data_IF_470726396299
#
_entry.id   IF_470726396299
#
_cell.length_a   1.000
_cell.length_b   1.000
_cell.length_c   1.000
_cell.angle_alpha   90.00
_cell.angle_beta   90.00
_cell.angle_gamma   90.00
#
_symmetry.space_group_name_H-M   'P 1'
#
loop_
_entity.id
_entity.type
_entity.pdbx_description
1 polymer ?
#
# COMPACT_ATOMS: atom_id res chain seq x y z
N UNK A 1 38.40 -15.99 -34.57
CA UNK A 1 38.00 -14.88 -33.99
C UNK A 1 38.39 -14.15 -33.10
N UNK A 2 38.02 -12.97 -33.17
CA UNK A 2 39.59 -11.60 -33.09
C UNK A 2 39.64 -11.47 -31.52
N UNK A 3 40.59 -11.81 -30.73
CA UNK A 3 40.32 -11.57 -29.16
C UNK A 3 40.12 -10.37 -28.67
N UNK A 4 39.61 -9.36 -29.50
CA UNK A 4 39.16 -7.91 -29.67
C UNK A 4 37.86 -7.98 -29.29
N UNK A 5 37.13 -9.05 -30.32
CA UNK A 5 35.73 -9.35 -30.37
C UNK A 5 35.00 -9.59 -28.78
N UNK A 6 35.49 -10.63 -28.11
CA UNK A 6 35.51 -11.21 -27.34
C UNK A 6 35.15 -10.28 -25.94
N UNK A 7 36.77 -9.03 -25.87
CA UNK A 7 36.67 -7.66 -24.75
C UNK A 7 35.53 -7.12 -24.82
N UNK A 8 35.25 -6.56 -25.97
CA UNK A 8 33.76 -5.53 -26.60
C UNK A 8 32.99 -6.29 -26.00
N UNK A 9 32.33 -7.69 -26.32
CA UNK A 9 31.11 -8.09 -25.69
C UNK A 9 31.13 -8.44 -24.00
N UNK A 10 32.36 -8.62 -23.17
CA UNK A 10 31.96 -8.90 -22.05
C UNK A 10 31.99 -6.94 -20.92
N UNK A 11 32.31 -6.28 -22.19
CA UNK A 11 32.10 -4.78 -20.99
C UNK A 11 30.50 -4.09 -21.59
N UNK A 12 29.93 -4.65 -22.30
CA UNK A 12 28.47 -4.61 -22.68
C UNK A 12 27.69 -5.43 -21.73
N UNK A 13 27.99 -6.44 -21.49
CA UNK A 13 27.28 -7.11 -20.30
C UNK A 13 26.96 -6.32 -18.85
N UNK A 14 28.35 -5.61 -18.75
CA UNK A 14 28.09 -5.27 -17.42
C UNK A 14 27.48 -4.15 -16.72
N UNK A 15 26.21 -3.19 -17.40
CA UNK A 15 25.99 -2.20 -17.53
C UNK A 15 24.00 -3.17 -17.32
N UNK A 16 23.57 -4.00 -16.65
CA UNK A 16 22.79 -4.01 -15.52
C UNK A 16 22.77 -3.39 -14.40
N UNK A 17 22.67 -1.85 -14.32
CA UNK A 17 22.61 -0.99 -13.34
C UNK A 17 21.58 -1.37 -12.09
N UNK A 18 21.76 -2.68 -11.40
CA UNK A 18 20.98 -3.12 -10.13
C UNK A 18 21.41 -2.15 -9.33
N UNK A 19 20.28 -0.90 -9.22
CA UNK A 19 20.08 -0.11 -8.53
C UNK A 19 20.60 -0.03 -6.98
N UNK A 20 21.59 0.41 -6.59
CA UNK A 20 22.27 0.26 -5.42
C UNK A 20 21.63 0.38 -4.43
N UNK A 21 21.36 0.04 -3.47
CA UNK A 21 20.43 0.32 -2.25
C UNK A 21 21.32 1.33 -1.15
N UNK A 22 21.42 2.26 -1.13
CA UNK A 22 21.82 3.16 -0.04
C UNK A 22 21.11 3.11 0.98
N UNK A 23 22.36 3.78 2.70
CA UNK A 23 21.32 3.71 3.85
C UNK A 23 22.09 4.48 4.36
N UNK A 24 21.24 5.02 5.02
CA UNK A 24 21.70 6.30 6.25
C UNK A 24 20.40 5.91 7.58
N UNK A 25 21.58 5.90 8.58
CA UNK A 25 20.61 5.63 10.23
C UNK A 25 20.07 4.17 9.64
N UNK A 26 18.62 4.20 9.85
CA UNK A 26 17.69 3.04 9.53
C UNK A 26 17.29 3.26 8.35
N UNK A 27 17.66 3.68 7.53
CA UNK A 27 16.85 3.73 6.40
C UNK A 27 17.65 3.38 5.13
N UNK A 28 17.08 2.53 4.39
CA UNK A 28 17.71 1.80 3.07
C UNK A 28 16.49 2.31 2.45
N UNK A 29 17.18 2.79 1.16
CA UNK A 29 16.54 3.55 -0.23
C UNK A 29 17.48 2.94 -1.59
N UNK A 30 16.66 3.54 -2.73
CA UNK A 30 17.07 3.90 -3.69
C UNK A 30 17.35 5.19 -4.35
N UNK A 31 18.46 5.59 -4.59
CA UNK A 31 18.17 7.43 -5.09
C UNK A 31 17.87 7.01 -6.99
N UNK A 32 16.53 7.46 -7.39
CA UNK A 32 16.52 8.08 -9.07
C UNK A 32 18.03 8.50 -9.61
N UNK A 33 18.34 7.70 -10.75
CA UNK A 33 19.50 8.46 -11.24
C UNK A 33 19.42 9.85 -12.07
N UNK A 34 20.25 10.60 -11.70
CA UNK A 34 20.41 11.88 -12.10
C UNK A 34 20.77 12.77 -10.74
N UNK A 35 20.35 11.94 -9.90
CA UNK A 35 20.35 13.54 -8.41
C UNK A 35 21.83 13.75 -8.00
N UNK A 36 22.00 15.15 -7.45
CA UNK A 36 23.26 14.84 -7.30
C UNK A 36 23.26 15.23 -5.58
N UNK A 37 24.43 14.73 -4.83
CA UNK A 37 24.55 14.24 -3.68
C UNK A 37 25.18 15.30 -2.46
N UNK A 38 24.75 16.05 -1.83
CA UNK A 38 25.45 16.93 -0.79
C UNK A 38 25.33 16.46 0.22
N UNK A 39 26.19 16.04 1.29
CA UNK A 39 26.30 15.12 2.69
C UNK A 39 26.93 16.04 3.61
N UNK A 40 25.75 16.18 4.37
CA UNK A 40 26.01 16.93 5.64
C UNK A 40 26.20 15.76 6.75
N UNK A 41 26.54 16.29 7.79
CA UNK A 41 26.75 15.18 9.26
C UNK A 41 25.10 14.89 9.64
N UNK A 42 24.52 15.54 9.38
CA UNK A 42 22.97 15.93 10.00
C UNK A 42 22.16 15.37 8.90
N UNK A 43 21.87 15.17 8.37
CA UNK A 43 21.17 15.55 6.59
C UNK A 43 22.30 15.24 5.60
N UNK A 44 21.41 14.04 4.30
CA UNK A 44 21.57 14.05 3.41
C UNK A 44 21.03 14.28 2.15
N UNK A 45 21.19 15.56 1.19
CA UNK A 45 20.58 16.01 0.47
C UNK A 45 20.76 15.52 -0.95
N UNK A 46 19.67 14.86 -1.31
CA UNK A 46 20.21 14.74 -2.76
C UNK A 46 19.24 15.55 -3.54
N UNK A 47 19.30 16.24 -4.62
CA UNK A 47 18.74 17.06 -5.70
C UNK A 47 18.22 16.91 -6.99
N UNK A 48 17.92 17.16 -7.71
CA UNK A 48 17.62 17.58 -9.59
C UNK A 48 17.07 18.65 -9.79
N UNK A 49 17.76 19.15 -10.68
CA UNK A 49 17.22 20.51 -10.84
C UNK A 49 17.11 20.50 -12.57
N UNK A 50 16.25 21.09 -13.16
CA UNK A 50 15.96 21.67 -14.51
C UNK A 50 16.00 22.98 -14.78
N UNK A 51 17.32 23.40 -14.89
CA UNK A 51 17.37 24.69 -15.62
C UNK A 51 16.83 25.64 -16.51
N UNK A 52 16.30 25.00 -17.49
CA UNK A 52 15.71 25.55 -18.64
C UNK A 52 14.25 25.52 -18.05
N UNK A 53 13.45 25.54 -17.24
CA UNK A 53 12.07 25.14 -16.26
C UNK A 53 11.84 25.93 -15.07
N UNK A 54 13.09 25.32 -14.40
CA UNK A 54 13.00 26.04 -12.89
C UNK A 54 12.72 24.68 -11.85
N UNK A 55 12.85 23.64 -12.93
CA UNK A 55 11.65 22.36 -12.26
C UNK A 55 13.03 22.07 -11.13
N UNK A 56 12.51 21.91 -10.20
CA UNK A 56 13.54 21.00 -8.75
C UNK A 56 12.64 19.97 -8.07
N UNK A 57 13.67 18.85 -7.99
CA UNK A 57 12.98 17.89 -6.99
C UNK A 57 14.33 17.75 -5.25
N UNK A 58 14.35 18.41 -4.31
CA UNK A 58 14.88 17.89 -3.52
C UNK A 58 14.88 16.54 -2.24
N UNK A 59 15.12 15.51 -1.89
CA UNK A 59 14.98 14.50 -1.25
C UNK A 59 16.47 14.61 0.15
N UNK A 60 15.67 15.15 0.97
CA UNK A 60 16.23 15.24 2.60
C UNK A 60 15.93 14.04 3.63
N UNK A 61 17.33 13.58 3.44
CA UNK A 61 17.40 12.25 4.36
C UNK A 61 17.87 12.43 6.04
N UNK A 62 17.30 13.25 7.09
CA UNK A 62 17.79 13.47 8.02
C UNK A 62 18.72 12.41 9.23
N UNK A 63 19.51 12.55 9.87
CA UNK A 63 20.13 11.79 10.92
C UNK A 63 18.89 11.19 11.83
N UNK A 64 19.21 10.02 12.13
CA UNK A 64 18.84 9.69 13.65
C UNK A 64 18.99 10.32 14.50
N UNK A 65 18.16 10.76 15.52
CA UNK A 65 17.95 11.45 16.72
C UNK A 65 17.11 11.26 17.96
N UNK A 66 17.25 11.61 18.95
CA UNK A 66 16.37 11.05 20.18
C UNK A 66 14.95 11.51 19.69
N UNK A 67 13.64 10.58 19.82
CA UNK A 67 12.44 10.72 20.07
C UNK A 67 12.09 11.42 20.92
N UNK A 68 10.67 12.06 20.60
CA UNK A 68 9.71 12.75 21.62
C UNK A 68 8.50 12.03 22.26
N UNK A 69 8.76 10.93 22.44
CA UNK A 69 7.73 9.64 22.57
C UNK A 69 6.22 9.09 21.92
N UNK A 70 6.57 9.28 20.78
CA UNK A 70 6.07 8.52 19.61
C UNK A 70 6.31 8.87 18.50
N UNK A 71 5.31 8.58 17.45
CA UNK A 71 5.38 8.84 16.02
C UNK A 71 4.61 10.43 16.03
N UNK A 72 3.80 10.25 16.41
CA UNK A 72 2.67 11.83 16.51
C UNK A 72 3.87 12.60 17.08
N UNK A 73 4.20 13.19 18.41
CA UNK A 73 5.07 13.81 19.04
C UNK A 73 6.93 13.80 17.95
N UNK A 74 6.64 13.20 17.68
CA UNK A 74 8.44 13.16 16.43
C UNK A 74 7.92 13.94 15.05
N UNK A 75 6.71 13.32 14.43
CA UNK A 75 6.09 14.22 13.38
C UNK A 75 5.74 15.34 13.61
N UNK A 76 5.52 15.92 14.74
CA UNK A 76 5.15 17.11 15.08
C UNK A 76 6.55 17.53 15.14
N UNK A 77 7.40 17.14 16.13
CA UNK A 77 8.55 17.93 16.04
C UNK A 77 9.89 18.26 14.64
N UNK A 78 9.70 16.76 13.88
CA UNK A 78 10.23 17.29 12.66
C UNK A 78 9.65 17.81 11.72
N UNK A 79 8.54 18.23 11.88
CA UNK A 79 7.31 19.08 10.65
C UNK A 79 7.82 20.40 11.31
N UNK A 80 8.17 20.86 12.54
CA UNK A 80 8.28 21.97 12.67
C UNK A 80 10.20 22.55 12.85
N UNK A 81 10.56 21.70 12.71
CA UNK A 81 11.95 21.45 12.86
C UNK A 81 12.99 21.50 11.47
N UNK A 82 12.24 20.53 10.61
CA UNK A 82 12.76 20.28 9.54
C UNK A 82 12.53 20.60 8.28
N UNK A 83 10.68 21.07 8.54
CA UNK A 83 9.88 21.40 7.37
C UNK A 83 9.72 22.92 7.93
N UNK A 84 8.96 23.03 8.46
CA UNK A 84 8.40 24.62 8.80
C UNK A 84 9.34 25.68 8.91
N UNK A 85 10.37 25.64 9.73
CA UNK A 85 11.64 26.56 10.31
C UNK A 85 12.30 26.52 9.06
N UNK A 86 13.53 25.42 8.29
CA UNK A 86 14.16 25.67 6.94
C UNK A 86 13.42 26.45 5.87
N UNK A 87 12.07 25.81 5.28
CA UNK A 87 11.54 26.32 4.45
C UNK A 87 10.57 27.38 4.53
N UNK A 88 10.66 27.79 5.49
CA UNK A 88 9.31 28.63 5.86
C UNK A 88 7.88 27.93 5.15
N UNK A 89 7.39 26.98 5.32
CA UNK A 89 6.11 26.35 4.97
C UNK A 89 4.93 26.94 5.71
N UNK A 90 4.31 27.41 5.88
CA UNK A 90 3.00 28.04 6.92
C UNK A 90 1.88 27.13 6.64
N UNK A 91 2.13 26.15 5.88
CA UNK A 91 0.69 25.26 5.99
C UNK A 91 0.80 23.68 6.95
N UNK A 92 -0.34 23.59 7.07
CA UNK A 92 -0.93 22.39 8.29
C UNK A 92 -0.20 21.49 6.82
N UNK A 93 0.02 20.51 8.00
CA UNK A 93 0.59 18.89 6.98
C UNK A 93 -0.99 18.28 6.82
N UNK A 94 -1.63 17.49 5.72
CA UNK A 94 -2.49 16.65 5.56
C UNK A 94 -1.58 15.62 5.49
N UNK A 95 -2.07 14.41 7.25
CA UNK A 95 -1.40 13.36 7.77
C UNK A 95 -2.18 11.98 7.00
N UNK A 96 -1.43 11.55 6.33
CA UNK A 96 -1.90 9.95 6.72
C UNK A 96 -1.82 8.93 7.99
N UNK A 97 -2.77 8.44 7.85
CA UNK A 97 -2.68 7.26 9.13
C UNK A 97 -1.45 7.21 9.53
N UNK A 98 -0.97 6.89 10.80
CA UNK A 98 0.13 6.03 11.47
C UNK A 98 0.52 4.52 10.84
N UNK A 99 1.33 4.35 9.55
CA UNK A 99 1.71 2.38 9.80
C UNK A 99 3.31 2.15 10.42
N UNK A 100 3.25 0.77 10.40
CA UNK A 100 4.30 -0.10 10.81
C UNK A 100 5.07 -0.29 9.66
N UNK A 101 6.40 -0.31 9.79
CA UNK A 101 7.20 -1.13 8.83
C UNK A 101 8.05 -1.73 9.57
N UNK A 102 8.46 -3.22 9.41
CA UNK A 102 9.43 -3.96 10.83
C UNK A 102 9.46 -3.52 12.06
N UNK A 103 8.26 -3.04 12.69
CA UNK A 103 8.08 -2.55 14.21
C UNK A 103 8.62 -1.29 14.30
N UNK A 104 8.99 -0.60 13.15
CA UNK A 104 8.63 0.86 13.26
C UNK A 104 7.66 1.66 12.79
N UNK A 105 7.01 2.04 14.18
CA UNK A 105 5.81 4.08 13.36
C UNK A 105 6.16 4.86 12.82
N UNK A 106 5.30 4.81 11.57
CA UNK A 106 6.03 6.23 10.84
C UNK A 106 4.66 6.80 10.52
N UNK A 107 4.98 7.96 10.23
CA UNK A 107 3.80 8.78 9.75
C UNK A 107 4.34 9.83 8.43
N UNK A 108 3.63 9.73 7.36
CA UNK A 108 3.59 10.67 6.50
C UNK A 108 2.62 11.94 6.45
N UNK A 109 2.62 12.77 6.21
CA UNK A 109 2.38 14.21 5.74
C UNK A 109 2.57 15.12 4.94
N UNK A 110 2.05 15.50 4.19
CA UNK A 110 2.10 16.37 3.09
C UNK A 110 1.57 18.03 2.61
N UNK A 111 1.74 19.18 2.29
CA UNK A 111 1.15 20.06 2.39
C UNK A 111 1.99 20.50 0.93
N UNK A 112 1.43 21.94 0.53
CA UNK A 112 1.27 22.66 -0.28
C UNK A 112 1.74 24.06 0.01
N UNK A 113 3.13 24.60 -0.46
CA UNK A 113 3.21 26.07 -0.09
C UNK A 113 3.85 26.68 -1.19
N UNK A 114 4.29 28.17 -0.84
CA UNK A 114 4.36 28.64 -2.32
C UNK A 114 6.31 29.54 -1.46
N UNK A 115 6.77 28.64 -2.10
CA UNK A 115 8.53 28.99 -2.09
C UNK A 115 8.67 29.80 -3.02
N UNK A 116 8.79 30.93 -2.03
CA UNK A 116 9.47 31.97 -3.23
C UNK A 116 8.38 32.69 -4.50
N UNK A 117 7.22 32.50 -4.42
CA UNK A 117 6.02 32.44 -5.28
C UNK A 117 5.64 31.44 -6.02
N UNK A 118 6.89 30.31 -5.94
CA UNK A 118 6.67 29.00 -6.67
C UNK A 118 5.20 27.84 -5.80
N UNK A 119 4.42 27.49 -6.43
CA UNK A 119 3.39 26.17 -5.64
C UNK A 119 4.58 25.10 -5.83
N UNK A 120 5.10 24.51 -4.44
CA UNK A 120 5.88 23.56 -3.96
C UNK A 120 4.98 23.09 -3.41
N UNK A 121 5.33 21.07 -3.27
CA UNK A 121 4.85 20.03 -2.64
C UNK A 121 6.03 20.18 -1.20
N UNK A 122 5.53 20.26 -0.05
CA UNK A 122 6.33 19.72 0.79
C UNK A 122 5.91 18.48 1.54
N UNK A 123 6.71 17.23 1.79
CA UNK A 123 6.34 15.86 1.98
C UNK A 123 7.06 15.68 3.53
N UNK A 124 6.94 14.79 4.15
CA UNK A 124 7.83 14.59 5.37
C UNK A 124 7.04 12.89 5.50
N UNK A 125 8.19 12.26 6.11
CA UNK A 125 7.92 10.66 6.50
C UNK A 125 8.79 10.55 7.44
N UNK A 126 8.09 10.60 9.17
CA UNK A 126 8.83 10.39 9.75
C UNK A 126 8.93 8.88 10.63
N UNK A 127 9.81 7.96 10.99
CA UNK A 127 9.86 6.96 11.68
C UNK A 127 10.43 6.58 13.05
N UNK A 128 9.34 6.41 13.64
CA UNK A 128 9.83 6.41 14.92
C UNK A 128 9.78 4.99 15.59
N UNK A 129 10.56 4.82 16.70
CA UNK A 129 10.81 3.43 17.55
C UNK A 129 11.93 3.28 18.39
N UNK A 130 12.21 2.47 19.23
CA UNK A 130 13.64 2.37 19.96
C UNK A 130 13.84 3.86 20.66
N UNK A 131 13.20 4.23 20.96
CA UNK A 131 12.90 6.01 21.73
C UNK A 131 14.05 7.00 20.89
N UNK A 132 14.00 6.38 19.68
CA UNK A 132 14.54 7.50 18.39
C UNK A 132 13.49 7.18 17.31
N UNK A 133 14.02 8.78 16.60
CA UNK A 133 13.19 9.21 15.52
C UNK A 133 14.16 9.13 13.95
N UNK A 134 14.05 9.08 13.20
CA UNK A 134 14.30 9.45 11.57
C UNK A 134 13.50 9.94 10.63
N UNK A 135 13.75 10.88 9.90
CA UNK A 135 12.79 11.55 8.90
C UNK A 135 13.44 11.62 7.53
N UNK A 136 12.51 11.84 6.55
CA UNK A 136 12.93 12.08 4.90
C UNK A 136 12.08 13.19 4.68
N UNK A 137 12.20 14.55 4.37
CA UNK A 137 11.57 15.26 3.66
C UNK A 137 11.86 15.50 2.13
N UNK A 138 11.02 15.25 1.22
CA UNK A 138 10.68 15.99 0.12
C UNK A 138 10.14 17.12 -0.32
N UNK A 139 10.94 17.59 -1.36
CA UNK A 139 9.93 19.39 -1.77
C UNK A 139 10.44 18.77 -3.13
N UNK A 140 9.41 19.35 -4.00
CA UNK A 140 9.11 19.54 -5.53
C UNK A 140 8.30 20.56 -5.68
N UNK A 141 8.10 20.94 -7.46
CA UNK A 141 7.69 21.98 -7.84
C UNK A 141 7.12 21.66 -9.20
N UNK A 142 7.50 20.43 -9.43
CA UNK A 142 6.87 20.09 -10.65
C UNK A 142 6.21 17.95 -10.62
N UNK A 143 5.33 17.99 -11.99
CA UNK A 143 4.90 16.97 -12.06
C UNK A 143 5.93 16.27 -12.73
N UNK A 144 7.14 16.68 -12.88
CA UNK A 144 7.87 15.75 -13.57
C UNK A 144 9.10 15.16 -12.54
N UNK A 145 9.12 15.53 -11.19
CA UNK A 145 9.74 14.53 -10.04
C UNK A 145 8.58 13.67 -10.08
N UNK A 146 7.10 13.58 -10.46
CA UNK A 146 6.12 12.57 -9.56
C UNK A 146 6.98 11.66 -9.63
N UNK A 147 7.36 11.28 -10.84
CA UNK A 147 7.90 9.71 -11.53
C UNK A 147 9.31 9.27 -9.92
N UNK A 148 9.97 10.04 -9.83
CA UNK A 148 11.42 9.97 -8.93
C UNK A 148 10.89 9.89 -7.59
N UNK A 149 9.78 10.58 -7.23
CA UNK A 149 9.25 10.64 -5.54
C UNK A 149 8.77 9.45 -5.60
N UNK A 150 7.61 8.66 -6.26
CA UNK A 150 6.42 7.34 -6.10
C UNK A 150 8.20 6.24 -6.30
N UNK A 151 9.20 6.36 -7.12
CA UNK A 151 9.84 5.36 -6.98
C UNK A 151 10.86 5.74 -5.84
N UNK A 152 11.47 6.43 -5.01
CA UNK A 152 12.34 6.62 -4.02
C UNK A 152 11.55 5.89 -2.83
N UNK A 153 10.21 6.10 -2.48
CA UNK A 153 9.27 6.32 -1.58
C UNK A 153 9.05 4.31 -1.68
N UNK A 154 8.94 4.23 -2.59
CA UNK A 154 8.85 2.54 -2.75
C UNK A 154 9.80 1.90 -2.70
N UNK A 155 11.16 2.39 -2.47
CA UNK A 155 12.56 1.81 -2.41
C UNK A 155 12.42 1.91 -1.16
N UNK A 156 12.23 2.53 -0.32
CA UNK A 156 12.18 3.09 1.45
C UNK A 156 11.85 1.01 2.20
N UNK A 157 12.84 1.45 3.22
CA UNK A 157 12.77 0.30 3.64
C UNK A 157 13.83 0.01 4.97
N UNK A 158 13.38 -0.13 6.17
CA UNK A 158 14.08 -0.31 7.37
C UNK A 158 15.07 -1.08 6.97
N UNK A 159 16.40 -0.60 8.31
CA UNK A 159 17.50 -1.77 7.97
C UNK A 159 17.28 -2.65 9.20
N UNK A 160 17.13 -2.80 10.06
CA UNK A 160 16.33 -3.84 11.39
C UNK A 160 14.23 -4.14 11.85
N UNK A 161 14.51 -5.04 12.11
CA UNK A 161 13.14 -5.24 12.84
C UNK A 161 13.15 -5.03 14.45
N UNK A 162 11.65 -3.89 14.38
CA UNK A 162 12.09 -4.27 16.07
C UNK A 162 11.05 -4.90 16.67
N UNK A 163 11.21 -6.12 17.09
CA UNK A 163 10.61 -7.19 18.09
C UNK A 163 10.36 -6.68 19.50
N UNK A 164 8.83 -5.76 19.34
CA UNK A 164 8.08 -5.29 20.16
C UNK A 164 7.94 -6.81 21.26
N UNK A 165 8.27 -6.66 22.12
CA UNK A 165 7.99 -7.84 23.33
C UNK A 165 6.67 -8.02 23.29
N UNK A 166 6.24 -9.06 23.10
CA UNK A 166 4.96 -9.65 22.46
C UNK A 166 4.52 -10.62 22.34
N UNK A 167 5.36 -11.71 22.59
CA UNK A 167 4.94 -13.13 22.84
C UNK A 167 6.42 -13.83 22.64
N UNK A 168 6.82 -14.74 23.57
CA UNK A 168 7.79 -15.35 24.05
C UNK A 168 6.67 -16.50 23.71
N UNK A 169 6.77 -17.65 22.31
CA UNK A 169 5.94 -18.85 22.90
C UNK A 169 7.09 -19.47 23.54
N UNK A 170 6.41 -19.78 24.33
CA UNK A 170 6.91 -20.95 25.47
C UNK A 170 6.17 -22.74 24.70
N UNK A 171 6.64 -22.97 24.16
CA UNK A 171 6.83 -23.97 23.28
C UNK A 171 5.96 -25.30 24.33
N UNK A 172 4.91 -25.38 24.39
CA UNK A 172 4.46 -26.62 25.59
C UNK A 172 3.89 -27.67 24.51
N UNK A 173 5.04 -28.77 24.22
CA UNK A 173 4.43 -29.69 23.65
C UNK A 173 3.61 -30.26 24.57
N UNK A 174 2.64 -30.69 24.06
CA UNK A 174 1.84 -32.07 24.50
C UNK A 174 0.32 -32.72 23.33
N UNK A 175 0.26 -33.68 23.50
CA UNK A 175 -0.05 -34.55 22.49
C UNK A 175 -0.88 -35.04 21.84
N UNK A 176 -1.43 -35.22 19.92
CA UNK A 176 -1.52 -36.11 19.54
C UNK A 176 -2.61 -37.41 20.84
N UNK A 177 -4.27 -36.45 20.42
CA UNK A 177 -5.25 -38.33 21.16
C UNK A 177 -6.05 -38.24 19.41
N UNK A 178 -6.46 -38.72 18.97
CA UNK A 178 -7.37 -39.08 17.89
C UNK A 178 -8.26 -39.66 19.16
N UNK A 179 -9.95 -39.15 18.70
CA UNK A 179 -10.76 -39.76 18.89
C UNK A 179 -12.15 -39.12 17.65
N UNK A 180 -12.25 -40.84 17.45
CA UNK A 180 -13.11 -40.93 16.12
C UNK A 180 -15.09 -40.17 16.83
N UNK A 181 -15.37 -39.74 15.99
CA UNK A 181 -16.98 -39.73 16.51
C UNK A 181 -17.45 -39.06 15.03
N UNK A 182 -18.72 -40.02 14.71
CA UNK A 182 -19.47 -40.23 13.55
C UNK A 182 -20.58 -39.02 13.88
N UNK A 183 -20.58 -38.22 12.92
CA UNK A 183 -21.91 -37.82 12.56
C UNK A 183 -22.12 -37.54 11.41
N UNK A 184 -23.66 -37.74 10.94
CA UNK A 184 -23.69 -37.67 9.82
C UNK A 184 -23.79 -36.38 9.15
N UNK A 185 -23.04 -36.22 7.90
CA UNK A 185 -22.80 -35.46 7.23
C UNK A 185 -24.03 -35.16 6.08
N UNK A 186 -24.79 -33.47 6.59
CA UNK A 186 -26.00 -33.18 5.90
C UNK A 186 -25.20 -32.36 4.51
N UNK A 187 -25.78 -32.72 3.40
CA UNK A 187 -25.00 -32.09 1.98
C UNK A 187 -25.35 -30.98 2.23
N UNK A 188 -24.12 -29.96 2.35
CA UNK A 188 -23.77 -28.60 1.52
C UNK A 188 -23.74 -28.91 0.06
N UNK A 189 -23.58 -27.90 -0.38
CA UNK A 189 -23.72 -28.21 -2.20
C UNK A 189 -22.06 -27.69 -2.25
N UNK A 190 -21.19 -29.01 -2.37
CA UNK A 190 -19.78 -28.52 -2.85
C UNK A 190 -19.86 -27.57 -4.16
N UNK A 191 -19.86 -26.36 -3.97
CA UNK A 191 -18.69 -25.71 -5.31
C UNK A 191 -17.60 -26.22 -5.18
N UNK A 192 -17.50 -27.32 -5.95
CA UNK A 192 -16.24 -27.81 -6.95
C UNK A 192 -15.94 -27.11 -8.10
N UNK A 193 -15.48 -25.73 -7.94
CA UNK A 193 -14.93 -25.20 -9.39
C UNK A 193 -13.49 -24.55 -8.70
N UNK A 194 -12.54 -25.02 -9.07
CA UNK A 194 -11.12 -24.44 -8.41
C UNK A 194 -11.22 -22.86 -9.74
N UNK A 195 -11.84 -22.08 -9.60
CA UNK A 195 -11.67 -20.67 -10.66
C UNK A 195 -10.28 -20.84 -10.88
N UNK A 196 -9.85 -19.54 -11.80
CA UNK A 196 -8.64 -18.93 -11.95
C UNK A 196 -8.07 -18.77 -11.17
N UNK A 197 -6.66 -18.98 -10.54
CA UNK A 197 -6.19 -17.98 -10.25
C UNK A 197 -5.50 -16.69 -10.29
N UNK A 198 -5.22 -16.14 -9.44
CA UNK A 198 -5.32 -14.36 -9.60
C UNK A 198 -4.07 -13.17 -9.03
N UNK A 199 -3.56 -12.87 -10.02
CA UNK A 199 -2.54 -11.97 -9.81
C UNK A 199 -3.12 -10.37 -9.85
N UNK A 200 -3.07 -10.34 -8.36
CA UNK A 200 -3.37 -8.75 -8.05
C UNK A 200 -2.10 -7.62 -7.73
N UNK A 201 -2.39 -6.73 -8.47
CA UNK A 201 -1.19 -5.71 -8.94
C UNK A 201 -1.87 -4.19 -8.35
N UNK A 202 -1.09 -3.47 -7.33
CA UNK A 202 -1.59 -2.36 -7.16
C UNK A 202 -0.62 -1.28 -6.98
N UNK A 203 -1.19 0.12 -7.21
CA UNK A 203 -0.49 0.80 -7.93
C UNK A 203 -1.13 2.30 -6.88
N UNK A 204 0.20 3.22 -6.10
CA UNK A 204 0.00 4.11 -5.10
C UNK A 204 0.46 4.98 -6.09
N UNK A 205 -0.13 6.43 -6.00
CA UNK A 205 0.30 7.41 -7.24
C UNK A 205 -0.21 9.04 -6.25
N UNK A 206 0.61 9.76 -6.16
CA UNK A 206 0.51 11.13 -5.58
C UNK A 206 0.16 12.31 -6.19
N UNK A 207 -0.74 13.27 -5.85
CA UNK A 207 -1.25 14.30 -6.76
C UNK A 207 -0.43 15.34 -6.39
N UNK A 208 0.85 15.90 -7.29
CA UNK A 208 1.77 16.46 -7.32
C UNK A 208 0.87 18.33 -7.40
N UNK A 209 1.21 19.11 -7.24
CA UNK A 209 0.95 20.49 -7.24
C UNK A 209 0.37 20.76 -8.68
N UNK A 210 -0.47 21.10 -8.97
CA UNK A 210 -0.94 22.09 -10.42
C UNK A 210 -1.02 23.36 -10.22
N UNK A 211 -0.13 23.70 -11.27
CA UNK A 211 -0.42 25.30 -10.73
C UNK A 211 -1.54 25.83 -11.21
N UNK A 212 -2.58 25.40 -11.39
CA UNK A 212 -3.67 25.94 -11.32
C UNK A 212 -4.48 25.73 -10.05
N UNK A 213 -4.26 24.85 -9.04
CA UNK A 213 -4.69 24.47 -8.07
C UNK A 213 -3.53 24.15 -7.02
N UNK A 214 -3.02 25.60 -6.27
CA UNK A 214 -2.28 25.77 -5.91
C UNK A 214 -2.40 25.30 -4.03
N UNK A 215 -4.12 25.12 -3.56
CA UNK A 215 -4.70 25.08 -2.41
C UNK A 215 -5.16 23.62 -2.16
N UNK A 216 -5.70 23.19 -3.46
CA UNK A 216 -5.91 21.51 -3.66
C UNK A 216 -5.01 20.88 -3.04
N UNK A 217 -5.34 19.81 -1.30
CA UNK A 217 -5.14 18.78 -0.93
C UNK A 217 -4.17 17.91 -1.57
N UNK A 218 -3.15 17.54 -1.66
CA UNK A 218 -1.97 16.23 -1.86
C UNK A 218 -3.17 14.76 -1.55
N UNK A 219 -3.48 14.45 -2.57
CA UNK A 219 -4.12 13.21 -2.70
C UNK A 219 -3.39 11.65 -3.35
N UNK A 220 -3.25 10.80 -2.25
CA UNK A 220 -2.90 9.64 -2.50
C UNK A 220 -3.93 8.55 -3.27
N UNK A 221 -3.94 8.54 -4.45
CA UNK A 221 -4.52 7.39 -5.19
C UNK A 221 -4.09 6.04 -5.06
N UNK A 222 -4.73 4.85 -5.30
CA UNK A 222 -4.69 3.56 -5.44
C UNK A 222 -5.34 3.23 -6.58
N UNK A 223 -5.11 2.34 -7.45
CA UNK A 223 -5.08 1.62 -9.04
C UNK A 223 -4.65 0.19 -8.22
N UNK A 224 -5.95 -0.76 -8.90
CA UNK A 224 -5.80 -2.05 -9.07
C UNK A 224 -5.50 -3.09 -10.63
N UNK A 225 -4.87 -3.54 -10.85
CA UNK A 225 -5.28 -4.60 -12.06
C UNK A 225 -5.27 -5.99 -11.56
N UNK A 226 -5.91 -6.91 -12.07
CA UNK A 226 -6.57 -8.42 -11.69
C UNK A 226 -5.68 -9.31 -12.79
N UNK A 227 -4.64 -9.77 -13.18
CA UNK A 227 -4.45 -10.73 -14.55
C UNK A 227 -5.30 -11.82 -13.85
N UNK A 228 -5.96 -12.74 -14.42
CA UNK A 228 -6.21 -13.90 -14.14
C UNK A 228 -5.01 -15.11 -14.88
N UNK A 229 -5.12 -16.25 -14.17
CA UNK A 229 -4.72 -17.43 -15.10
C UNK A 229 -5.09 -17.85 -16.24
N UNK A 230 -6.36 -17.68 -16.38
CA UNK A 230 -6.68 -17.88 -17.78
C UNK A 230 -6.82 -16.91 -19.03
N UNK A 231 -6.57 -15.84 -18.65
CA UNK A 231 -5.76 -14.44 -19.42
C UNK A 231 -6.98 -13.01 -19.48
N UNK A 232 -7.95 -13.64 -18.94
CA UNK A 232 -8.97 -12.41 -18.13
C UNK A 232 -8.31 -11.31 -17.23
N UNK A 233 -8.75 -10.13 -17.89
CA UNK A 233 -7.96 -9.26 -16.74
C UNK A 233 -9.56 -8.42 -16.33
N UNK A 234 -9.29 -7.69 -14.91
CA UNK A 234 -10.62 -6.28 -14.67
C UNK A 234 -9.47 -5.28 -14.16
N UNK A 235 -9.74 -3.88 -14.61
CA UNK A 235 -8.99 -2.94 -14.35
C UNK A 235 -9.23 -2.56 -13.02
N UNK A 236 -9.88 -3.09 -11.90
CA UNK A 236 -10.17 -2.35 -10.45
C UNK A 236 -10.20 -3.61 -9.56
N UNK A 237 -10.36 -3.82 -8.66
CA UNK A 237 -10.81 -4.22 -7.15
C UNK A 237 -12.30 -4.89 -7.49
N UNK A 238 -13.00 -5.63 -7.62
CA UNK A 238 -14.56 -5.83 -7.38
C UNK A 238 -14.53 -5.90 -5.83
N UNK A 239 -15.95 -5.07 -5.69
CA UNK A 239 -16.32 -4.82 -4.59
C UNK A 239 -16.40 -6.17 -3.18
N UNK A 240 -16.76 -6.89 -4.29
CA UNK A 240 -16.95 -8.19 -3.67
C UNK A 240 -15.76 -9.05 -3.33
N UNK A 241 -15.05 -8.87 -4.09
CA UNK A 241 -13.58 -9.57 -3.96
C UNK A 241 -13.93 -10.96 -5.07
N UNK A 242 -12.53 -11.58 -5.09
CA UNK A 242 -12.33 -12.53 -6.03
C UNK A 242 -12.58 -13.58 -6.55
N UNK A 243 -12.89 -14.63 -4.97
CA UNK A 243 -13.05 -15.74 -4.46
C UNK A 243 -14.61 -16.20 -5.31
N UNK A 244 -14.54 -17.22 -6.34
CA UNK A 244 -15.63 -17.40 -7.09
C UNK A 244 -16.02 -16.63 -8.28
N UNK A 245 -15.18 -15.38 -8.21
CA UNK A 245 -15.88 -14.48 -9.37
C UNK A 245 -15.00 -15.08 -10.44
N UNK A 246 -15.65 -14.84 -11.52
CA UNK A 246 -15.45 -14.86 -12.89
C UNK A 246 -15.65 -13.95 -13.52
N UNK A 247 -15.45 -13.69 -15.18
CA UNK A 247 -16.18 -13.24 -16.06
C UNK A 247 -17.30 -12.93 -16.16
N UNK A 248 -17.88 -14.61 -16.13
CA UNK A 248 -19.09 -15.11 -16.28
C UNK A 248 -20.30 -15.11 -15.41
N UNK A 249 -20.09 -15.16 -14.08
CA UNK A 249 -20.75 -14.57 -13.10
C UNK A 249 -20.81 -13.21 -12.14
N UNK A 250 -19.29 -12.42 -12.65
CA UNK A 250 -19.58 -11.17 -12.20
C UNK A 250 -20.51 -10.40 -12.32
N UNK A 251 -20.84 -9.07 -11.61
CA UNK A 251 -21.83 -7.98 -12.06
C UNK A 251 -20.97 -6.99 -12.64
N UNK A 252 -19.78 -7.64 -13.49
CA UNK A 252 -18.39 -6.63 -13.74
C UNK A 252 -18.95 -6.30 -15.37
N UNK A 253 -20.21 -6.66 -15.86
CA UNK A 253 -20.50 -7.53 -17.21
C UNK A 253 -19.29 -6.75 -18.32
N UNK A 254 -19.21 -5.07 -18.51
CA UNK A 254 -18.46 -4.61 -19.72
C UNK A 254 -16.56 -4.23 -19.15
N UNK A 255 -16.82 -4.35 -17.77
CA UNK A 255 -15.16 -4.08 -17.32
C UNK A 255 -14.12 -5.32 -17.46
N UNK A 256 -14.61 -6.67 -17.84
CA UNK A 256 -13.43 -8.07 -18.10
C UNK A 256 -12.89 -7.68 -19.84
N UNK A 257 -12.01 -7.43 -19.67
CA UNK A 257 -10.72 -7.92 -20.44
C UNK A 257 -10.33 -9.41 -20.99
N UNK A 258 -9.01 -9.29 -21.74
CA UNK A 258 -8.15 -10.10 -22.00
C UNK A 258 -6.78 -9.49 -21.88
N UNK A 259 -5.85 -10.37 -21.40
CA UNK A 259 -4.39 -9.69 -21.89
C UNK A 259 -3.88 -10.57 -23.07
N UNK A 260 -2.88 -9.82 -23.28
CA UNK A 260 -1.89 -10.12 -24.60
C UNK A 260 -0.29 -10.03 -24.14
N UNK A 261 0.23 -11.19 -23.75
CA UNK A 261 1.63 -10.76 -23.60
C UNK A 261 2.42 -11.16 -24.73
N UNK A 262 3.09 -9.81 -24.93
CA UNK A 262 4.24 -9.53 -26.07
C UNK A 262 5.64 -9.95 -25.51
N UNK A 263 6.09 -10.63 -24.12
CA UNK A 263 6.92 -10.84 -23.60
C UNK A 263 7.57 -9.42 -22.88
N UNK A 264 7.83 -8.26 -23.48
CA UNK A 264 8.09 -7.56 -23.20
C UNK A 264 7.22 -6.59 -22.09
N UNK A 265 5.68 -6.37 -23.12
CA UNK A 265 4.84 -5.89 -22.33
C UNK A 265 3.60 -6.60 -22.09
N UNK A 266 2.72 -6.27 -20.96
CA UNK A 266 1.06 -6.85 -21.46
C UNK A 266 0.29 -6.03 -21.50
N UNK A 267 -0.29 -5.89 -22.78
CA UNK A 267 -1.61 -5.62 -23.37
C UNK A 267 -3.01 -5.95 -22.71
N UNK A 268 -3.90 -4.99 -22.13
CA UNK A 268 -4.74 -5.19 -21.33
C UNK A 268 -6.16 -4.65 -21.99
N UNK A 269 -6.84 -5.44 -22.97
CA UNK A 269 -7.57 -5.47 -23.91
C UNK A 269 -9.41 -5.27 -23.36
N UNK A 270 -9.70 -3.99 -23.68
CA UNK A 270 -11.35 -4.58 -23.41
C UNK A 270 -12.30 -3.75 -24.56
N UNK A 271 -12.91 -5.18 -24.96
CA UNK A 271 -13.75 -5.40 -25.95
C UNK A 271 -14.84 -4.39 -26.42
N UNK A 272 -15.35 -4.32 -25.32
CA UNK A 272 -16.68 -3.21 -24.78
C UNK A 272 -16.01 -1.63 -24.50
N UNK A 273 -14.85 -0.99 -24.02
CA UNK A 273 -14.83 0.37 -24.47
C UNK A 273 -14.06 0.51 -24.96
N UNK A 274 -13.34 -0.59 -25.67
CA UNK A 274 -12.22 -0.60 -27.26
C UNK A 274 -11.16 0.03 -27.11
N UNK A 275 -10.35 0.06 -25.64
CA UNK A 275 -9.25 0.20 -25.02
C UNK A 275 -8.41 -0.69 -25.39
N UNK A 276 -7.10 -0.09 -24.99
CA UNK A 276 -6.10 -0.78 -25.66
C UNK A 276 -4.74 -0.38 -24.31
N UNK A 277 -4.61 -1.02 -22.61
CA UNK A 277 -3.54 -0.60 -22.09
C UNK A 277 -2.72 -1.25 -22.08
N UNK A 278 -1.44 -0.55 -21.74
CA UNK A 278 -0.44 -1.37 -21.97
C UNK A 278 1.13 -0.99 -20.77
N UNK A 279 1.02 -2.30 -20.10
CA UNK A 279 2.08 -2.46 -19.14
C UNK A 279 3.16 -2.73 -18.99
N UNK A 280 4.39 -2.26 -19.05
CA UNK A 280 5.67 -2.66 -19.20
C UNK A 280 5.93 -3.82 -18.15
N UNK A 281 6.76 -5.16 -18.15
CA UNK A 281 7.48 -5.90 -17.30
C UNK A 281 8.71 -5.35 -17.11
N UNK A 282 8.76 -5.35 -15.56
CA UNK A 282 10.01 -4.73 -14.89
C UNK A 282 10.15 -6.02 -14.39
N UNK A 283 10.04 -6.70 -13.42
CA UNK A 283 10.13 -7.47 -12.80
C UNK A 283 9.13 -8.56 -12.79
N UNK A 284 9.86 -9.74 -12.23
CA UNK A 284 8.07 -11.00 -11.30
C UNK A 284 7.09 -10.28 -10.57
N UNK A 285 7.54 -8.90 -9.84
CA UNK A 285 6.83 -8.46 -8.82
C UNK A 285 6.62 -7.16 -9.19
N UNK A 286 7.25 -6.73 -10.25
CA UNK A 286 6.90 -4.89 -10.72
C UNK A 286 6.40 -5.03 -12.15
N UNK A 287 5.53 -3.97 -12.47
CA UNK A 287 4.95 -3.52 -13.91
C UNK A 287 5.54 -2.38 -13.77
N UNK A 288 5.45 -1.43 -15.21
CA UNK A 288 5.05 0.04 -14.88
C UNK A 288 3.97 0.38 -15.90
N UNK A 289 3.69 1.81 -15.44
CA UNK A 289 1.90 2.71 -15.68
C UNK A 289 2.11 2.17 -17.77
N UNK A 290 3.11 2.14 -18.45
CA UNK A 290 3.75 2.39 -19.76
C UNK A 290 4.77 1.76 -19.90
N UNK A 291 5.01 1.21 -21.14
CA UNK A 291 6.45 0.64 -21.80
C UNK A 291 7.73 1.04 -21.30
N UNK A 292 7.28 2.84 -21.72
CA UNK A 292 8.27 4.36 -21.50
C UNK A 292 8.44 4.31 -19.81
N UNK A 293 7.84 4.18 -19.22
CA UNK A 293 7.41 4.84 -17.57
C UNK A 293 8.56 4.33 -16.59
N UNK A 294 9.68 5.42 -16.32
CA UNK A 294 10.44 4.66 -15.14
C UNK A 294 9.79 5.12 -13.76
N UNK A 295 8.29 5.03 -13.89
CA UNK A 295 7.82 5.42 -12.31
C UNK A 295 6.46 5.08 -12.85
N UNK A 296 5.38 5.26 -11.66
CA UNK A 296 3.92 4.72 -11.33
C UNK A 296 3.97 3.38 -11.64
N UNK A 297 4.67 2.66 -10.91
CA UNK A 297 4.81 0.80 -10.72
C UNK A 297 3.56 0.36 -10.55
N UNK A 298 3.10 -0.41 -10.79
CA UNK A 298 2.37 -1.54 -10.01
C UNK A 298 3.47 -2.66 -9.25
N UNK A 299 3.01 -2.58 -8.24
CA UNK A 299 3.69 -3.70 -7.36
C UNK A 299 2.28 -4.92 -7.34
N UNK A 300 2.91 -6.63 -7.37
CA UNK A 300 2.59 -7.62 -7.03
C UNK A 300 1.74 -7.89 -5.77
N UNK A 301 0.89 -7.95 -5.21
CA UNK A 301 0.38 -7.79 -3.99
C UNK A 301 0.09 -8.95 -3.49
N UNK A 302 1.11 -9.32 -2.17
CA UNK A 302 0.70 -11.03 -1.48
C UNK A 302 -0.33 -11.38 -1.32
N UNK A 303 -0.43 -12.46 -1.33
CA UNK A 303 -1.29 -12.81 -0.42
C UNK A 303 -2.39 -12.72 0.15
N UNK A 304 -3.39 -12.99 0.83
CA UNK A 304 -3.72 -12.58 2.15
C UNK A 304 -4.59 -14.14 2.30
N UNK A 305 -4.47 -15.21 1.63
CA UNK A 305 -5.33 -15.97 1.95
C UNK A 305 -4.71 -16.44 3.42
N UNK A 306 -5.91 -16.92 4.06
CA UNK A 306 -5.97 -17.77 5.52
C UNK A 306 -5.11 -16.30 6.48
N UNK A 307 -4.95 -15.34 5.88
CA UNK A 307 -4.64 -13.84 6.79
C UNK A 307 -6.13 -13.82 8.56
N UNK A 308 -5.43 -13.51 9.26
CA UNK A 308 -5.73 -13.69 10.53
C UNK A 308 -5.21 -11.88 10.91
N UNK A 309 -6.79 -11.69 10.76
CA UNK A 309 -6.77 -10.15 11.52
C UNK A 309 -6.77 -10.01 13.07
N UNK A 310 -6.32 -9.18 13.57
CA UNK A 310 -6.46 -8.84 14.87
C UNK A 310 -6.43 -7.59 15.39
N UNK A 311 -7.11 -7.20 15.93
CA UNK A 311 -7.39 -5.66 16.40
C UNK A 311 -8.48 -4.60 16.02
N UNK A 312 -9.22 -3.65 16.67
CA UNK A 312 -9.66 -2.29 16.08
C UNK A 312 -9.30 -2.07 15.14
N UNK A 313 -10.06 -1.59 13.84
CA UNK A 313 -9.94 -1.28 11.99
C UNK A 313 -11.20 -0.30 11.96
N UNK A 314 -11.02 0.92 11.26
CA UNK A 314 -11.46 1.76 10.61
C UNK A 314 -11.00 2.48 9.34
N UNK A 315 -11.75 3.26 9.04
CA UNK A 315 -11.81 3.82 7.46
C UNK A 315 -12.15 5.12 7.79
N UNK A 316 -11.56 6.29 7.10
CA UNK A 316 -12.87 7.62 6.46
C UNK A 316 -13.10 7.54 5.29
N UNK A 317 -12.98 6.45 4.63
CA UNK A 317 -13.42 6.43 3.28
C UNK A 317 -12.38 6.48 2.61
N UNK A 318 -13.02 6.69 1.21
CA UNK A 318 -12.26 7.17 0.13
C UNK A 318 -11.13 8.89 0.44
N UNK A 319 -11.67 9.22 1.40
CA UNK A 319 -11.32 10.60 1.64
C UNK A 319 -10.59 11.41 3.14
N UNK A 320 -10.82 10.30 4.07
CA UNK A 320 -10.57 10.44 5.37
C UNK A 320 -9.39 9.51 6.17
N UNK A 321 -8.67 9.95 7.19
CA UNK A 321 -8.20 8.97 7.87
C UNK A 321 -9.37 7.95 8.99
N UNK A 322 -9.13 7.09 9.57
CA UNK A 322 -9.86 6.35 10.66
C UNK A 322 -10.80 7.40 11.42
N UNK A 323 -11.92 6.83 11.97
CA UNK A 323 -13.08 7.78 12.87
C UNK A 323 -11.90 8.66 13.93
N UNK A 324 -11.58 7.48 14.51
CA UNK A 324 -10.73 7.75 15.73
C UNK A 324 -9.89 8.80 15.90
N UNK A 325 -9.39 9.51 14.66
CA UNK A 325 -8.60 10.55 14.43
C UNK A 325 -9.09 12.50 14.84
N UNK A 326 -10.76 11.98 14.77
CA UNK A 326 -11.49 13.23 15.26
C UNK A 326 -12.41 12.92 17.02
N UNK A 327 -12.00 11.80 17.16
CA UNK A 327 -12.39 11.64 18.59
C UNK A 327 -11.51 10.00 19.11
N UNK A 328 -10.55 10.01 19.84
CA UNK A 328 -9.50 9.07 20.19
C UNK A 328 -10.35 7.92 20.90
N UNK A 329 -11.91 8.79 21.66
CA UNK A 329 -12.18 7.84 22.84
C UNK A 329 -13.14 7.04 21.57
N UNK A 330 -13.98 6.86 20.38
CA UNK A 330 -15.05 6.69 19.39
C UNK A 330 -14.97 5.23 19.30
N UNK A 331 -16.20 4.65 20.11
CA UNK A 331 -16.04 2.97 20.20
C UNK A 331 -17.54 2.68 19.05
N UNK A 332 -17.52 3.59 18.47
CA UNK A 332 -18.29 3.24 17.23
C UNK A 332 -17.27 3.32 15.55
N UNK A 333 -17.99 3.14 14.91
CA UNK A 333 -17.41 3.27 13.56
C UNK A 333 -15.89 2.48 13.61
N UNK A 334 -16.14 1.44 14.06
CA UNK A 334 -15.15 0.69 13.96
C UNK A 334 -15.24 -1.43 13.54
N UNK A 335 -14.48 -1.96 13.10
CA UNK A 335 -14.68 -3.32 13.06
C UNK A 335 -13.57 -4.07 13.93
N UNK A 336 -13.74 -5.04 14.59
CA UNK A 336 -13.05 -5.37 15.42
C UNK A 336 -12.93 -7.30 15.15
N UNK A 337 -11.23 -7.54 14.85
CA UNK A 337 -11.07 -8.79 14.26
C UNK A 337 -10.24 -9.37 15.49
N UNK A 338 -10.36 -11.06 15.75
CA UNK A 338 -10.10 -11.42 16.81
C UNK A 338 -9.09 -12.76 16.04
N UNK A 339 -7.97 -12.99 16.76
CA UNK A 339 -7.02 -13.77 16.23
C UNK A 339 -7.61 -15.63 16.03
N UNK A 340 -8.79 -15.77 16.86
CA UNK A 340 -9.89 -16.80 16.43
C UNK A 340 -10.34 -16.77 15.33
N UNK A 341 -10.80 -15.62 14.84
CA UNK A 341 -11.24 -15.16 13.37
C UNK A 341 -12.61 -14.89 13.42
N UNK A 342 -12.92 -14.42 14.62
CA UNK A 342 -14.25 -14.09 14.98
C UNK A 342 -13.62 -12.13 14.46
N UNK A 343 -14.92 -12.08 14.70
CA UNK A 343 -15.35 -10.28 14.45
C UNK A 343 -16.55 -9.65 15.11
N UNK A 344 -16.02 -8.23 15.19
CA UNK A 344 -17.22 -7.62 15.72
C UNK A 344 -17.34 -6.45 14.75
N UNK A 345 -18.59 -6.05 14.52
CA UNK A 345 -18.53 -5.08 13.36
C UNK A 345 -19.23 -3.67 14.01
N UNK A 346 -18.96 -2.40 14.35
CA UNK A 346 -19.82 -1.85 15.19
C UNK A 346 -19.67 -0.57 14.33
N UNK A 347 -20.31 -0.67 13.16
CA UNK A 347 -20.43 0.28 11.96
C UNK A 347 -19.23 0.70 10.92
N UNK A 348 -17.99 -0.32 11.44
CA UNK A 348 -17.25 0.74 10.87
C UNK A 348 -16.38 -0.20 9.68
N UNK A 349 -17.45 -0.91 8.97
CA UNK A 349 -17.51 -1.77 7.66
C UNK A 349 -19.11 -1.88 7.00
N UNK A 350 -19.28 -1.11 6.29
CA UNK A 350 -20.44 -0.84 5.64
C UNK A 350 -20.22 -2.13 4.54
N UNK A 351 -20.86 -3.35 4.80
CA UNK A 351 -20.89 -4.37 3.63
C UNK A 351 -22.68 -4.34 2.73
N UNK A 352 -23.19 -4.44 1.19
CA UNK A 352 -24.29 -5.08 0.47
C UNK A 352 -23.71 -6.06 -0.10
N UNK A 353 -24.83 -6.70 0.06
CA UNK A 353 -25.59 -7.89 -1.20
C UNK A 353 -26.45 -8.23 -1.59
N UNK A 354 -26.48 -8.55 -2.95
CA UNK A 354 -27.53 -8.73 -3.70
C UNK A 354 -28.12 -10.33 -3.56
N UNK A 355 -29.33 -10.13 -3.45
CA UNK A 355 -30.18 -11.62 -3.31
C UNK A 355 -31.25 -11.29 -3.50
N UNK A 356 -31.92 -11.89 -5.14
CA UNK A 356 -33.37 -12.01 -5.53
C UNK A 356 -33.27 -10.69 -6.23
N UNK A 357 -32.49 -9.79 -6.62
CA UNK A 357 -32.62 -8.39 -7.22
C UNK A 357 -32.57 -7.52 -6.05
N UNK A 358 -32.62 -7.63 -4.77
CA UNK A 358 -32.59 -6.58 -3.58
C UNK A 358 -31.67 -6.66 -3.09
N UNK A 359 -30.54 -5.39 -2.95
CA UNK A 359 -29.45 -4.70 -1.90
C UNK A 359 -29.57 -4.77 -0.66
N UNK A 360 -29.44 -5.64 0.17
CA UNK A 360 -29.34 -5.64 1.33
C UNK A 360 -28.07 -5.06 2.45
N UNK A 361 -27.82 -4.69 3.30
CA UNK A 361 -26.69 -3.74 3.82
C UNK A 361 -26.49 -4.20 5.32
N UNK A 362 -25.37 -4.29 5.79
CA UNK A 362 -25.21 -4.52 6.98
C UNK A 362 -23.59 -3.63 7.13
N UNK A 363 -23.95 -3.12 8.63
CA UNK A 363 -22.67 -2.44 9.44
C UNK A 363 -22.30 -2.58 10.36
N UNK A 364 -23.54 -3.17 11.34
CA UNK A 364 -23.23 -4.19 12.87
C UNK A 364 -23.23 -5.43 12.62
N UNK A 365 -22.91 -5.82 14.03
CA UNK A 365 -22.98 -7.34 14.17
C UNK A 365 -21.78 -8.22 14.38
N UNK A 366 -21.72 -9.34 14.74
CA UNK A 366 -20.61 -10.24 15.38
C UNK A 366 -20.38 -11.70 14.46
N UNK A 367 -19.62 -12.53 13.97
CA UNK A 367 -19.82 -13.70 13.87
C UNK A 367 -17.97 -14.04 13.03
N UNK A 368 -17.97 -14.62 12.48
CA UNK A 368 -16.77 -15.47 12.15
C UNK A 368 -16.30 -14.91 10.57
N UNK A 369 -15.19 -14.70 10.14
CA UNK A 369 -14.23 -14.84 8.91
C UNK A 369 -13.13 -15.45 8.42
N UNK A 370 -13.33 -15.58 7.09
CA UNK A 370 -12.40 -16.36 6.34
C UNK A 370 -11.94 -15.08 5.14
N UNK A 371 -10.59 -15.42 4.69
CA UNK A 371 -9.88 -14.45 3.67
C UNK A 371 -9.62 -15.80 2.53
N UNK A 372 -10.19 -15.70 1.63
CA UNK A 372 -9.33 -16.43 0.11
C UNK A 372 -10.02 -15.77 -1.03
N UNK A 373 -8.91 -16.03 -1.49
CA UNK A 373 -8.99 -15.34 -3.33
C UNK A 373 -9.05 -13.47 -3.14
N UNK A 374 -8.36 -13.09 -2.26
CA UNK A 374 -8.65 -11.79 -1.81
C UNK A 374 -9.98 -11.00 -1.53
N UNK A 375 -11.00 -12.48 -0.75
CA UNK A 375 -12.11 -11.58 -0.72
C UNK A 375 -12.19 -11.93 1.02
N UNK A 376 -13.16 -10.99 1.62
CA UNK A 376 -12.71 -11.28 2.79
C UNK A 376 -14.87 -11.79 2.94
N UNK A 377 -14.84 -12.78 3.48
CA UNK A 377 -16.25 -13.83 3.85
C UNK A 377 -16.53 -13.07 5.39
N UNK A 378 -17.54 -12.97 5.61
CA UNK A 378 -18.12 -11.99 6.69
C UNK A 378 -19.29 -13.16 6.74
N UNK A 379 -19.32 -14.10 7.72
CA UNK A 379 -20.30 -14.98 8.29
C UNK A 379 -20.84 -14.53 9.85
N UNK A 380 -22.19 -13.72 9.67
CA UNK A 380 -22.79 -13.23 10.77
C UNK A 380 -23.20 -14.20 11.75
N UNK A 381 -23.40 -14.16 13.11
CA UNK A 381 -24.11 -15.41 13.95
C UNK A 381 -25.51 -15.73 13.77
N UNK A 382 -26.22 -14.52 12.75
CA UNK A 382 -27.52 -15.29 12.46
C UNK A 382 -27.39 -15.99 11.14
N UNK A 383 -25.97 -16.50 10.68
CA UNK A 383 -26.26 -16.99 9.73
C UNK A 383 -25.91 -16.43 8.15
N UNK A 384 -26.01 -15.19 8.55
CA UNK A 384 -25.94 -14.25 6.92
C UNK A 384 -24.62 -14.03 6.67
N UNK A 385 -24.24 -14.07 5.56
CA UNK A 385 -22.70 -14.37 5.00
C UNK A 385 -22.81 -13.42 3.92
N UNK A 386 -21.74 -12.66 3.48
CA UNK A 386 -21.46 -11.20 3.26
C UNK A 386 -20.16 -10.90 3.10
N UNK A 387 -19.47 -11.00 1.85
CA UNK A 387 -18.70 -10.94 1.14
C UNK A 387 -18.07 -9.15 0.71
N UNK A 388 -17.03 -8.90 0.62
CA UNK A 388 -16.12 -8.52 0.24
C UNK A 388 -14.29 -8.12 -0.44
N UNK A 389 -14.24 -7.07 -0.84
CA UNK A 389 -12.38 -7.63 -1.16
C UNK A 389 -11.72 -6.97 0.09
N UNK A 390 -10.47 -7.67 0.00
CA UNK A 390 -9.31 -7.49 0.97
C UNK A 390 -7.86 -7.81 0.10
N UNK A 391 -7.47 -6.64 0.28
CA UNK A 391 -5.54 -6.96 -0.43
C UNK A 391 -4.77 -6.12 0.84
N UNK A 392 -3.28 -6.29 1.01
CA UNK A 392 -2.16 -5.83 1.57
C UNK A 392 -2.47 -4.07 0.94
N UNK A 393 -0.95 -3.79 1.53
CA UNK A 393 -0.18 -2.52 0.80
C UNK A 393 0.76 -2.76 -0.07
N UNK A 394 0.06 -2.28 -1.51
CA UNK A 394 1.49 -2.80 -2.67
C UNK A 394 1.47 -4.07 -2.83
N UNK A 395 3.03 -4.53 -2.38
CA UNK A 395 3.71 -6.02 -1.90
C UNK A 395 4.08 -5.74 -1.35
N UNK A 396 3.75 -5.63 0.14
CA UNK A 396 4.39 -5.89 1.49
C UNK A 396 3.23 -6.99 1.82
N UNK A 397 4.14 -7.67 3.00
CA UNK A 397 2.81 -8.55 3.37
C UNK A 397 1.90 -8.34 4.32
N UNK A 398 0.57 -8.33 4.46
CA UNK A 398 -0.30 -7.88 5.78
C UNK A 398 -0.16 -9.09 6.75
N UNK A 399 0.94 -9.82 6.95
CA UNK A 399 1.12 -10.40 7.86
C UNK A 399 1.72 -10.33 8.93
N UNK A 400 2.78 -9.27 8.10
CA UNK A 400 3.81 -9.14 8.62
C UNK A 400 3.78 -7.41 8.67
N UNK A 401 2.89 -6.62 7.89
CA UNK A 401 3.02 -5.20 7.87
C UNK A 401 1.31 -4.81 8.25
N UNK A 402 1.01 -5.22 9.23
CA UNK A 402 -0.88 -5.21 9.24
C UNK A 402 -0.96 -3.94 10.08
N UNK A 403 -0.49 -2.89 9.43
CA UNK A 403 -0.77 -1.06 10.06
C UNK A 403 -2.21 -1.22 9.48
N UNK A 404 -2.34 -1.53 7.64
CA UNK A 404 -3.20 -0.73 6.88
C UNK A 404 -3.21 -2.08 5.99
N UNK A 405 -4.87 -1.99 5.60
CA UNK A 405 -5.09 -2.97 4.64
C UNK A 405 -6.24 -2.03 3.71
N UNK A 406 -6.21 -2.85 2.68
CA UNK A 406 -7.64 -2.36 1.79
C UNK A 406 -8.71 -3.48 2.04
N UNK A 407 -10.18 -2.73 2.22
CA UNK A 407 -11.66 -3.45 2.13
C UNK A 407 -12.07 -2.17 1.19
N UNK A 408 -13.10 -2.72 0.01
CA UNK A 408 -13.50 -2.54 -0.89
C UNK A 408 -12.95 -1.41 -1.51
N UNK A 409 -11.38 -1.13 -1.88
CA UNK A 409 -10.97 -0.39 -2.39
C UNK A 409 -10.34 0.83 -1.10
N UNK A 410 -10.96 0.83 -0.09
CA UNK A 410 -10.79 1.75 0.75
C UNK A 410 -9.56 1.44 2.01
N UNK A 411 -8.59 2.53 2.12
CA UNK A 411 -7.40 1.70 3.01
C UNK A 411 -8.67 1.62 4.85
N UNK A 412 -8.30 0.55 5.31
CA UNK A 412 -8.62 0.85 6.72
C UNK A 412 -7.20 0.26 7.55
N UNK A 413 -7.53 1.21 8.54
CA UNK A 413 -5.60 1.42 9.63
C UNK A 413 -6.23 0.66 10.67
N UNK A 414 -5.16 -0.13 11.49
CA UNK A 414 -5.09 -0.46 12.59
C UNK A 414 -5.00 0.50 13.72
N UNK A 415 -5.79 0.62 14.59
CA UNK A 415 -5.84 1.13 15.92
C UNK A 415 -4.49 0.21 16.90
N UNK A 416 -3.51 1.45 16.45
CA UNK A 416 -2.16 1.01 17.24
C UNK A 416 -2.13 1.62 18.33
N UNK A 417 -2.66 2.37 19.02
CA UNK A 417 -2.74 2.85 20.15
C UNK A 417 -3.85 1.70 21.23
N UNK A 418 -4.63 1.15 20.89
CA UNK A 418 -4.93 0.05 22.22
C UNK A 418 -4.43 -1.30 21.61
N UNK A 419 -3.74 -1.96 22.66
CA UNK A 419 -2.92 -3.02 23.01
C UNK A 419 -4.06 -4.63 23.00
#
# INVERSE_FOLDING_TARGET
MNKQFLSLLSLLLAMVSSAQKNNFGIINYTIPAGYQLVKNDNVLTYFSEDKSTGAYCNIFIYKMIPGQGGVQPDFDFAWSNQVQKPFKVTGTASMQPAANLKGWQFLLGTTKYADNGVATLAMLITFSGESNMQSICILANSDKYKADIEGFIASVDVTREINVPGNASTGIDRPTQTKAGNTKTEKTPAINTKGPSFNVWMRATISMPNVNDPTGVVKTKFKWIIICSNGDYIGYMPSQGMWGTTKANSNETHSWGYIKDTGKEIQLLNDYYKTVEKVGKVSSDVMSANTSMKSMWYYKCKTVDGLKLEGEWSTGGAWGGPYWYKNPNFEEGMIVFHKDGSFENKGGLYISKEENGHLTYRDQGNGTYTIKDFTLLLTYSDGAVFKTSITGYLSKSAEQENSMIFISQHPYFKNLNKK
#
